data_IF_315043465342
#
_entry.id   IF_315043465342
#
_cell.length_a   1.000
_cell.length_b   1.000
_cell.length_c   1.000
_cell.angle_alpha   90.00
_cell.angle_beta   90.00
_cell.angle_gamma   90.00
#
_symmetry.space_group_name_H-M   'P 1'
#
loop_
_entity.id
_entity.type
_entity.pdbx_description
1 polymer ?
#
# COMPACT_ATOMS: atom_id res chain seq x y z
N UNK A 1 -26.79 -2.46 14.43
CA UNK A 1 -25.95 -1.08 15.08
C UNK A 1 -25.03 -0.65 14.45
N UNK A 2 -24.90 0.70 13.84
CA UNK A 2 -23.84 0.81 13.41
C UNK A 2 -22.26 1.83 13.60
N UNK A 3 -21.63 1.56 13.78
CA UNK A 3 -19.47 1.99 14.31
C UNK A 3 -20.15 3.38 14.69
N UNK A 4 -19.74 3.52 15.60
CA UNK A 4 -19.75 5.28 15.96
C UNK A 4 -18.15 5.91 14.93
N UNK A 5 -18.26 7.14 14.42
CA UNK A 5 -17.03 7.69 14.21
C UNK A 5 -15.89 7.32 14.61
N UNK A 6 -15.89 7.08 16.09
CA UNK A 6 -14.74 6.97 16.82
C UNK A 6 -14.35 5.36 16.83
N UNK A 7 -15.15 4.77 16.90
CA UNK A 7 -15.18 3.23 16.53
C UNK A 7 -14.66 2.94 15.23
N UNK A 8 -15.17 3.57 14.28
CA UNK A 8 -14.66 3.36 12.78
C UNK A 8 -13.12 3.64 12.47
N UNK A 9 -12.81 4.61 13.06
CA UNK A 9 -11.21 5.27 13.08
C UNK A 9 -10.03 4.36 13.43
N UNK A 10 -10.66 3.70 14.82
CA UNK A 10 -10.01 3.00 15.69
C UNK A 10 -9.39 1.85 14.77
N UNK A 11 -10.96 1.02 14.15
CA UNK A 11 -11.22 0.29 13.27
C UNK A 11 -10.04 0.39 12.04
N UNK A 12 -9.73 1.31 11.49
CA UNK A 12 -8.95 1.63 10.30
C UNK A 12 -7.91 1.98 10.81
N UNK A 13 -7.70 2.86 11.86
CA UNK A 13 -6.20 2.47 12.48
C UNK A 13 -5.12 1.09 12.59
N UNK A 14 -5.86 0.78 12.94
CA UNK A 14 -5.57 -1.19 13.27
C UNK A 14 -5.35 -1.48 11.97
N UNK A 15 -6.38 -1.46 10.72
CA UNK A 15 -6.01 -2.09 9.47
C UNK A 15 -4.77 -1.79 9.04
N UNK A 16 -4.32 -0.33 9.33
CA UNK A 16 -3.46 0.45 8.42
C UNK A 16 -2.16 -0.23 9.10
N UNK A 17 -1.88 -0.48 10.56
CA UNK A 17 -1.06 -0.91 11.41
C UNK A 17 -0.72 -2.52 11.10
N UNK A 18 -2.11 -3.38 11.10
CA UNK A 18 -1.69 -4.92 10.65
C UNK A 18 -0.98 -5.05 8.88
N UNK A 19 -1.56 -4.38 8.23
CA UNK A 19 -0.84 -3.69 6.75
C UNK A 19 0.46 -3.72 6.56
N UNK A 20 1.25 -2.19 7.91
CA UNK A 20 2.72 -1.59 7.87
C UNK A 20 3.47 -3.34 8.68
N UNK A 21 2.28 -3.80 9.48
CA UNK A 21 3.23 -4.80 10.17
C UNK A 21 3.39 -6.74 9.29
N UNK A 22 2.30 -6.38 8.17
CA UNK A 22 2.63 -7.80 7.49
C UNK A 22 1.69 -8.69 8.34
N UNK A 23 0.94 -9.13 8.89
CA UNK A 23 -0.35 -9.20 9.63
C UNK A 23 -1.67 -9.94 8.81
N UNK A 24 -0.93 -10.43 7.48
CA UNK A 24 -1.27 -11.03 6.74
C UNK A 24 -3.10 -11.57 6.90
N UNK A 25 -3.58 -12.17 7.50
CA UNK A 25 -4.32 -13.00 8.10
C UNK A 25 -5.47 -12.15 8.69
N UNK A 26 -4.48 -11.61 9.51
CA UNK A 26 -5.70 -10.72 10.39
C UNK A 26 -6.52 -9.24 9.74
N UNK A 27 -5.49 -8.89 8.76
CA UNK A 27 -5.65 -7.62 8.01
C UNK A 27 -6.95 -8.31 7.08
N UNK A 28 -6.45 -9.58 6.19
CA UNK A 28 -8.11 -10.24 5.66
C UNK A 28 -9.09 -10.19 6.25
N UNK A 29 -9.29 -10.48 7.54
CA UNK A 29 -10.07 -10.53 8.56
C UNK A 29 -10.98 -8.94 8.29
N UNK A 30 -10.27 -8.03 8.58
CA UNK A 30 -10.66 -6.92 8.81
C UNK A 30 -11.45 -6.09 7.17
N UNK A 31 -10.84 -6.72 6.03
CA UNK A 31 -10.95 -5.92 5.43
C UNK A 31 -12.75 -7.05 4.73
N UNK A 32 -12.69 -8.63 5.19
CA UNK A 32 -13.78 -9.62 5.12
C UNK A 32 -14.99 -8.80 5.98
N UNK A 33 -14.81 -8.06 6.94
CA UNK A 33 -15.85 -7.34 7.84
C UNK A 33 -15.71 -6.04 7.60
N UNK A 34 -15.72 -5.48 6.38
CA UNK A 34 -15.89 -4.38 5.54
C UNK A 34 -14.85 -3.09 5.74
N UNK A 35 -13.93 -3.21 6.34
CA UNK A 35 -12.76 -2.22 5.64
C UNK A 35 -12.72 -2.09 4.24
N UNK A 36 -12.37 -0.76 3.60
CA UNK A 36 -12.00 -1.03 2.19
C UNK A 36 -10.68 -1.25 1.76
N UNK A 37 -10.55 -2.09 0.89
CA UNK A 37 -9.53 -2.18 0.68
C UNK A 37 -8.44 -1.21 0.17
N UNK A 38 -9.42 0.10 -0.61
CA UNK A 38 -8.73 1.03 -0.72
C UNK A 38 -8.22 2.53 0.70
N UNK A 39 -8.53 1.74 1.91
CA UNK A 39 -8.33 3.03 3.18
C UNK A 39 -7.27 2.88 2.92
N UNK A 40 -7.10 4.57 3.59
CA UNK A 40 -5.70 5.59 3.89
C UNK A 40 -5.94 5.79 5.00
N UNK A 41 -4.44 6.40 5.15
CA UNK A 41 -4.12 7.13 6.94
C UNK A 41 -4.27 8.68 6.82
N UNK A 42 -4.58 9.26 7.94
CA UNK A 42 -4.28 10.75 7.47
C UNK A 42 -3.31 11.33 6.94
N UNK A 43 -2.37 10.54 6.78
CA UNK A 43 -1.57 10.90 5.67
C UNK A 43 -1.72 10.78 4.40
N UNK A 44 -2.41 9.87 3.35
CA UNK A 44 -3.23 9.62 2.54
C UNK A 44 -2.37 8.07 2.06
N UNK A 45 -1.70 7.35 3.24
CA UNK A 45 -0.74 6.00 2.55
C UNK A 45 -2.14 5.11 2.67
N UNK A 46 -2.46 4.47 1.41
CA UNK A 46 -3.30 3.37 1.33
C UNK A 46 -2.51 2.25 2.11
N UNK A 47 -3.42 1.07 2.49
CA UNK A 47 -3.36 -0.35 3.07
C UNK A 47 -1.71 -0.88 2.55
N UNK A 48 -1.98 -0.73 1.23
CA UNK A 48 -1.34 -1.29 0.02
C UNK A 48 0.14 -0.64 -0.15
N UNK A 49 0.31 1.00 0.12
CA UNK A 49 1.10 1.28 0.60
C UNK A 49 2.38 1.05 1.43
N UNK A 50 1.41 1.19 2.51
CA UNK A 50 2.33 0.73 3.92
C UNK A 50 3.09 -0.68 3.95
N UNK A 51 2.13 -1.88 3.35
CA UNK A 51 2.65 -3.09 2.80
C UNK A 51 3.81 -2.94 2.45
N UNK A 52 3.86 -1.85 1.11
CA UNK A 52 4.67 -2.08 0.41
C UNK A 52 6.16 -1.39 1.14
N UNK A 53 5.71 0.09 1.57
CA UNK A 53 6.61 0.54 2.03
C UNK A 53 8.18 -0.34 3.19
N UNK A 54 7.35 -1.27 3.75
CA UNK A 54 7.80 -2.20 4.91
C UNK A 54 7.80 -3.70 4.06
N UNK A 55 8.17 -3.60 3.28
CA UNK A 55 8.34 -5.07 2.42
C UNK A 55 7.87 -6.15 2.66
N UNK A 56 6.44 -6.00 2.81
CA UNK A 56 5.12 -7.37 3.08
C UNK A 56 4.68 -7.62 2.09
N UNK A 57 5.26 -8.53 1.55
CA UNK A 57 5.30 -8.99 -0.14
C UNK A 57 3.47 -9.93 0.08
N UNK A 58 3.81 -10.84 1.25
CA UNK A 58 2.34 -11.96 1.13
C UNK A 58 1.35 -10.51 1.26
N UNK A 59 1.25 -9.75 1.94
CA UNK A 59 0.04 -8.34 2.21
C UNK A 59 0.00 -7.93 1.12
N UNK A 60 0.88 -7.79 0.08
CA UNK A 60 0.90 -6.78 -1.16
C UNK A 60 0.26 -7.53 -1.95
N UNK A 61 0.60 -9.16 -2.03
CA UNK A 61 -0.09 -9.52 -2.99
C UNK A 61 -1.65 -9.91 -2.29
N UNK A 62 -1.77 -10.29 -1.34
CA UNK A 62 -3.13 -10.30 -0.85
C UNK A 62 -4.20 -8.99 -1.15
N UNK A 63 -3.56 -8.03 -0.73
CA UNK A 63 -4.34 -6.42 -1.64
C UNK A 63 -4.47 -6.49 -3.02
N UNK A 64 -3.50 -7.14 -4.07
CA UNK A 64 -3.53 -6.71 -4.72
C UNK A 64 -4.40 -7.88 -5.69
N UNK A 65 -4.75 -8.77 -4.91
CA UNK A 65 -5.37 -9.98 -5.64
C UNK A 65 -6.85 -9.99 -5.12
N UNK A 66 -7.40 -9.06 -4.27
CA UNK A 66 -8.13 -8.61 -3.66
C UNK A 66 -9.07 -7.06 -4.73
N UNK A 67 -8.01 -6.69 -5.38
CA UNK A 67 -8.61 -5.64 -6.29
C UNK A 67 -7.93 -4.12 -5.41
N UNK A 68 -6.91 -4.00 -4.48
CA UNK A 68 -5.94 -3.17 -4.24
C UNK A 68 -6.04 -2.09 -5.15
N UNK A 69 -5.96 -0.86 -5.78
CA UNK A 69 -5.41 0.20 -6.46
C UNK A 69 -3.79 0.13 -6.38
N UNK A 70 -3.13 0.07 -7.18
CA UNK A 70 -1.88 -0.06 -7.20
C UNK A 70 -1.15 1.41 -7.78
N UNK A 71 -2.10 2.48 -8.02
CA UNK A 71 -1.53 3.77 -8.90
C UNK A 71 -2.34 4.71 -7.50
N UNK A 72 -2.54 4.43 -6.13
CA UNK A 72 -3.08 5.43 -5.22
C UNK A 72 -1.63 5.88 -4.87
N UNK A 73 -2.16 7.46 -4.77
CA UNK A 73 -1.26 8.04 -4.29
C UNK A 73 -1.35 9.16 -3.12
N UNK A 74 0.07 9.21 -1.97
CA UNK A 74 -0.67 9.68 -0.74
C UNK A 74 -0.51 11.29 -0.46
N UNK A 75 -0.33 12.08 0.45
CA UNK A 75 -0.62 13.65 0.25
C UNK A 75 0.52 14.21 -0.19
N UNK A 76 1.70 13.16 0.14
CA UNK A 76 2.64 13.90 -0.42
C UNK A 76 3.00 13.55 -1.96
N UNK A 77 2.01 13.20 -2.85
CA UNK A 77 2.41 12.49 -4.04
C UNK A 77 3.10 11.55 -4.42
N UNK A 78 3.72 10.63 -3.10
CA UNK A 78 3.92 9.39 -4.04
C UNK A 78 3.32 8.67 -4.23
N UNK A 79 3.81 7.58 -5.00
CA UNK A 79 3.41 6.54 -5.66
C UNK A 79 3.39 5.21 -4.44
N UNK A 80 2.94 4.09 -4.64
CA UNK A 80 3.40 3.23 -4.41
C UNK A 80 4.58 2.38 -4.75
N UNK A 81 4.61 1.89 -5.62
CA UNK A 81 5.65 1.80 -6.84
C UNK A 81 7.06 2.52 -6.04
N UNK A 82 7.06 4.00 -6.40
CA UNK A 82 8.30 4.38 -6.61
C UNK A 82 9.10 4.43 -5.16
N UNK A 83 8.39 4.47 -3.89
CA UNK A 83 8.35 4.38 -2.49
C UNK A 83 8.59 3.03 -2.12
N UNK A 84 8.40 1.65 -2.65
CA UNK A 84 8.62 0.66 -2.64
C UNK A 84 10.27 0.21 -3.53
N UNK A 85 10.87 0.88 -4.84
CA UNK A 85 11.46 1.06 -4.97
C UNK A 85 12.66 1.63 -4.38
N UNK A 86 12.57 3.24 -4.00
CA UNK A 86 13.33 3.51 -2.34
C UNK A 86 13.57 2.68 -1.58
N UNK A 87 12.76 1.80 -1.02
CA UNK A 87 13.03 1.28 0.23
C UNK A 87 13.86 -0.32 -0.45
N UNK A 88 14.13 -0.44 -1.59
CA UNK A 88 14.92 -1.48 -2.04
C UNK A 88 13.78 -3.44 -2.18
N UNK A 89 12.51 -2.65 -1.83
CA UNK A 89 11.84 -3.93 -1.96
C UNK A 89 11.49 -4.99 -3.40
N UNK A 90 12.43 -5.25 -3.97
CA UNK A 90 12.69 -5.60 -5.17
C UNK A 90 11.45 -6.64 -5.82
N UNK A 91 10.79 -7.55 -5.18
CA UNK A 91 9.65 -8.63 -5.07
C UNK A 91 8.54 -7.63 -4.91
N UNK A 92 8.90 -6.83 -4.13
CA UNK A 92 7.46 -6.11 -4.24
C UNK A 92 7.31 -5.27 -5.46
N UNK A 93 8.63 -4.16 -5.93
CA UNK A 93 8.10 -3.89 -6.26
C UNK A 93 7.65 -4.56 -8.03
N UNK A 94 8.50 -5.87 -8.41
CA UNK A 94 7.86 -6.59 -9.28
C UNK A 94 6.82 -7.48 -9.60
N UNK A 95 5.71 -7.42 -7.96
CA UNK A 95 4.78 -7.51 -7.93
C UNK A 95 3.56 -6.11 -8.27
N UNK A 96 3.94 -5.34 -7.93
CA UNK A 96 3.44 -4.14 -7.77
C UNK A 96 3.06 -3.67 -9.76
N UNK A 97 4.42 -3.75 -10.39
CA UNK A 97 4.64 -3.58 -12.02
C UNK A 97 3.64 -4.73 -12.54
N UNK A 98 3.62 -6.09 -12.07
CA UNK A 98 2.63 -7.23 -12.92
C UNK A 98 1.44 -6.68 -11.98
N UNK A 99 0.96 -5.83 -11.66
CA UNK A 99 -0.29 -5.23 -11.35
C UNK A 99 -1.01 -4.35 -12.38
N UNK A 100 0.47 -3.87 -12.80
CA UNK A 100 -0.22 -2.70 -13.69
C UNK A 100 0.44 -1.32 -13.65
N UNK A 101 0.83 -1.45 -12.39
CA UNK A 101 1.22 0.26 -11.42
C UNK A 101 1.94 1.22 -12.40
N UNK A 102 1.29 2.03 -12.43
CA UNK A 102 2.04 3.13 -13.57
C UNK A 102 3.34 3.67 -12.73
N UNK A 103 4.36 3.58 -13.35
CA UNK A 103 5.89 4.47 -12.94
C UNK A 103 6.16 5.09 -12.99
N UNK A 104 5.36 6.24 -14.01
CA UNK A 104 5.01 7.77 -14.22
C UNK A 104 4.25 8.43 -13.26
N UNK A 105 3.24 7.87 -12.36
CA UNK A 105 3.16 8.10 -11.25
C UNK A 105 3.69 8.44 -10.10
N UNK A 106 3.27 9.91 -9.54
CA UNK A 106 3.94 10.35 -8.64
C UNK A 106 5.10 11.26 -8.35
N UNK A 107 5.48 11.63 -7.79
CA UNK A 107 6.69 12.69 -7.50
C UNK A 107 8.05 12.19 -6.90
N UNK A 108 8.86 11.69 -6.71
CA UNK A 108 9.69 10.74 -7.76
C UNK A 108 8.88 10.03 -8.58
N UNK A 109 8.93 9.91 -10.25
CA UNK A 109 8.21 8.84 -10.62
C UNK A 109 9.31 7.60 -10.43
N UNK A 110 8.88 6.73 -10.07
CA UNK A 110 9.56 5.32 -10.02
C UNK A 110 10.34 5.25 -11.31
N UNK A 111 10.40 5.52 -12.36
CA UNK A 111 11.45 5.77 -13.19
C UNK A 111 12.81 6.58 -12.88
N UNK A 112 12.46 7.55 -12.43
CA UNK A 112 13.41 8.79 -11.86
C UNK A 112 13.87 8.13 -10.74
N UNK A 113 13.02 7.82 -9.69
CA UNK A 113 14.01 6.78 -8.62
C UNK A 113 15.00 5.93 -8.78
N UNK A 114 14.87 4.72 -9.93
CA UNK A 114 15.32 3.94 -10.71
C UNK A 114 16.87 4.69 -11.12
N UNK A 115 16.93 5.86 -11.95
CA UNK A 115 17.76 6.66 -12.22
C UNK A 115 18.84 6.91 -11.15
N UNK A 116 18.28 7.44 -10.33
CA UNK A 116 18.72 8.22 -9.39
C UNK A 116 19.54 6.96 -8.06
N UNK A 117 19.14 5.53 -8.41
CA UNK A 117 19.75 4.87 -7.22
C UNK A 117 20.59 3.82 -8.50
N UNK A 118 20.86 3.80 -10.06
CA UNK A 118 21.31 3.02 -10.74
C UNK A 118 20.48 1.76 -11.42
N UNK A 119 19.60 1.74 -11.14
CA UNK A 119 18.30 0.72 -11.40
C UNK A 119 18.02 0.74 -12.74
N UNK A 120 18.37 1.12 -13.43
CA UNK A 120 17.43 1.66 -14.81
C UNK A 120 17.89 0.92 -15.77
#
# INVERSE_FOLDING_TARGET
MSLTPEQAERVLSLALDLARAGETEQLGEFLDHGVPINAVSESGDSLLMLAAYHDRLDTVNMLLDRGGDPDLRNARDQSIVAGALFKGADEVVRRLVGAGADLDAGTPTARQAAEMFGRG
#
